data_IF_708673308219
#
_entry.id   IF_708673308219
#
_cell.length_a   1.000
_cell.length_b   1.000
_cell.length_c   1.000
_cell.angle_alpha   90.00
_cell.angle_beta   90.00
_cell.angle_gamma   90.00
#
_symmetry.space_group_name_H-M   'P 1'
#
loop_
_entity.id
_entity.type
_entity.pdbx_description
1 polymer ?
#
# COMPACT_ATOMS: atom_id res chain seq x y z
N UNK A 1 11.78 21.81 -18.31
CA UNK A 1 12.19 20.77 -17.62
C UNK A 1 12.09 18.96 -17.33
N UNK A 2 12.71 18.37 -17.75
CA UNK A 2 12.41 16.86 -18.11
C UNK A 2 12.13 16.05 -16.36
N UNK A 3 10.88 15.17 -16.82
CA UNK A 3 10.24 14.55 -15.88
C UNK A 3 10.35 12.97 -16.14
N UNK A 4 10.72 12.22 -14.44
CA UNK A 4 10.68 11.33 -13.98
C UNK A 4 9.49 10.74 -13.63
N UNK A 5 8.86 9.71 -14.61
CA UNK A 5 7.34 9.03 -14.13
C UNK A 5 7.87 7.97 -13.27
N UNK A 6 8.07 7.60 -12.48
CA UNK A 6 8.07 6.44 -11.41
C UNK A 6 6.93 5.59 -11.69
N UNK A 7 7.35 4.34 -11.37
CA UNK A 7 5.73 3.38 -11.66
C UNK A 7 6.54 2.53 -10.43
N UNK A 8 5.21 2.54 -9.29
CA UNK A 8 5.38 1.83 -8.28
C UNK A 8 4.07 0.70 -8.08
N UNK A 9 4.17 -0.59 -7.40
CA UNK A 9 3.44 -1.62 -7.76
C UNK A 9 3.99 -3.10 -7.91
N UNK A 10 3.30 -3.92 -7.06
CA UNK A 10 3.71 -5.43 -6.89
C UNK A 10 3.57 -5.94 -8.59
N UNK A 11 4.12 -7.29 -8.35
CA UNK A 11 4.65 -7.89 -9.88
C UNK A 11 3.21 -8.19 -10.34
N UNK A 12 2.38 -7.87 -11.38
CA UNK A 12 1.24 -8.51 -11.79
C UNK A 12 0.07 -7.14 -11.77
N UNK A 13 0.56 -6.20 -11.31
CA UNK A 13 0.03 -4.83 -11.30
C UNK A 13 -0.50 -3.67 -12.02
N UNK A 14 -0.19 -4.48 -12.97
CA UNK A 14 -0.28 -3.59 -14.50
C UNK A 14 0.77 -2.80 -15.00
N UNK A 15 1.57 -2.59 -14.01
CA UNK A 15 2.91 -1.14 -14.42
C UNK A 15 3.18 -1.34 -15.78
N UNK A 16 3.88 -2.57 -16.36
CA UNK A 16 4.20 -2.64 -17.54
C UNK A 16 3.02 -2.40 -18.95
N UNK A 17 1.94 -2.51 -18.64
CA UNK A 17 1.24 -2.13 -19.64
C UNK A 17 1.20 -0.60 -19.49
N UNK A 18 0.67 -0.24 -18.37
CA UNK A 18 0.49 1.56 -18.11
C UNK A 18 1.95 1.96 -18.35
N UNK A 19 2.67 1.78 -18.44
CA UNK A 19 4.06 2.23 -18.57
C UNK A 19 4.38 2.74 -19.96
N UNK A 20 3.81 1.91 -20.88
CA UNK A 20 3.90 1.97 -22.33
C UNK A 20 2.24 3.29 -23.09
N UNK A 21 1.73 3.58 -22.16
CA UNK A 21 0.50 4.55 -22.19
C UNK A 21 0.80 5.75 -21.85
N UNK A 22 1.64 5.48 -20.36
CA UNK A 22 2.53 6.58 -20.15
C UNK A 22 4.01 7.22 -20.74
N UNK A 23 4.65 6.24 -21.54
CA UNK A 23 5.73 7.11 -22.09
C UNK A 23 4.85 7.80 -23.78
N UNK A 24 4.07 7.38 -24.12
CA UNK A 24 3.46 8.08 -25.49
C UNK A 24 2.56 9.20 -24.89
N UNK A 25 1.76 9.70 -23.90
CA UNK A 25 1.83 10.37 -23.22
C UNK A 25 2.60 11.31 -23.02
N UNK A 26 3.75 10.93 -22.01
CA UNK A 26 4.64 11.98 -21.87
C UNK A 26 5.99 12.12 -22.99
N UNK A 27 5.77 11.73 -23.78
CA UNK A 27 6.71 11.27 -24.79
C UNK A 27 8.45 10.78 -24.08
N UNK A 28 7.97 9.71 -23.01
CA UNK A 28 9.17 9.78 -22.62
C UNK A 28 9.73 8.27 -22.91
N UNK A 29 11.11 8.05 -22.51
CA UNK A 29 11.53 7.08 -22.86
C UNK A 29 11.77 5.52 -21.72
N UNK A 30 11.22 5.15 -22.04
CA UNK A 30 11.12 3.51 -20.93
C UNK A 30 12.56 2.67 -20.76
N UNK A 31 12.44 2.91 -19.46
CA UNK A 31 13.55 2.10 -18.93
C UNK A 31 13.17 1.11 -17.84
N UNK A 32 13.42 0.08 -18.04
CA UNK A 32 12.55 -0.82 -17.27
C UNK A 32 13.06 -2.24 -16.76
N UNK A 33 13.41 -2.09 -15.62
CA UNK A 33 14.59 -3.18 -14.66
C UNK A 33 14.50 -4.67 -15.43
N UNK A 34 13.21 -5.23 -15.88
CA UNK A 34 12.97 -6.70 -16.10
C UNK A 34 13.74 -6.60 -17.54
N UNK A 35 13.82 -5.55 -18.69
CA UNK A 35 14.42 -5.28 -19.63
C UNK A 35 15.62 -5.25 -19.43
N UNK A 36 16.37 -4.96 -18.78
CA UNK A 36 17.74 -4.64 -18.10
C UNK A 36 17.66 -6.04 -18.11
N UNK A 37 17.36 -6.80 -17.23
CA UNK A 37 17.99 -8.01 -16.58
C UNK A 37 18.28 -8.79 -17.09
N UNK A 38 17.33 -9.12 -18.74
CA UNK A 38 17.03 -10.15 -19.63
C UNK A 38 17.83 -9.52 -20.66
N UNK A 39 18.36 -8.29 -20.81
CA UNK A 39 20.15 -7.61 -21.45
C UNK A 39 21.46 -8.42 -20.73
N UNK A 40 20.87 -7.85 -19.67
CA UNK A 40 22.29 -8.61 -18.91
C UNK A 40 22.51 -9.62 -18.60
N UNK A 41 21.81 -10.84 -18.89
CA UNK A 41 21.59 -11.80 -17.53
C UNK A 41 21.17 -13.02 -18.48
N UNK A 42 20.31 -12.77 -19.82
CA UNK A 42 19.06 -13.96 -20.58
C UNK A 42 17.92 -14.14 -19.63
N UNK A 43 16.92 -14.75 -20.20
CA UNK A 43 16.02 -15.11 -19.53
C UNK A 43 16.18 -16.48 -18.81
N UNK A 44 16.96 -16.76 -18.46
CA UNK A 44 17.48 -18.27 -17.45
C UNK A 44 17.91 -18.12 -16.50
N UNK A 45 18.77 -16.88 -16.40
CA UNK A 45 19.89 -16.89 -15.39
C UNK A 45 19.32 -16.42 -14.27
N UNK A 46 19.63 -17.18 -13.15
CA UNK A 46 19.16 -16.86 -11.76
C UNK A 46 20.00 -16.09 -10.84
N UNK A 47 21.21 -14.99 -11.91
CA UNK A 47 21.95 -14.74 -11.04
C UNK A 47 21.50 -13.30 -10.37
N UNK A 48 21.54 -12.83 -9.14
CA UNK A 48 20.72 -11.28 -8.42
C UNK A 48 22.04 -10.46 -8.09
N UNK A 49 22.58 -9.92 -9.14
CA UNK A 49 23.28 -8.89 -8.75
C UNK A 49 21.57 -7.36 -9.24
N UNK A 50 21.25 -7.40 -7.95
CA UNK A 50 20.42 -6.78 -8.31
C UNK A 50 20.74 -5.13 -8.19
N UNK A 51 21.94 -4.88 -7.71
CA UNK A 51 22.76 -3.61 -7.66
C UNK A 51 22.75 -3.36 -9.04
N UNK A 52 23.71 -4.22 -9.53
CA UNK A 52 24.16 -4.42 -11.45
C UNK A 52 22.73 -3.67 -12.43
N UNK A 53 21.87 -3.79 -11.86
CA UNK A 53 20.62 -3.73 -12.61
C UNK A 53 19.79 -2.25 -12.34
N UNK A 54 20.03 -1.97 -11.19
CA UNK A 54 20.23 -0.74 -10.62
C UNK A 54 21.05 0.35 -10.91
N UNK A 55 22.63 0.31 -11.32
CA UNK A 55 23.40 0.93 -11.66
C UNK A 55 23.06 1.07 -13.36
N UNK A 56 22.71 -0.03 -14.08
CA UNK A 56 22.15 0.33 -15.65
C UNK A 56 20.85 1.10 -15.64
N UNK A 57 20.31 1.10 -14.77
CA UNK A 57 19.14 1.88 -15.24
C UNK A 57 18.91 3.57 -14.74
N UNK A 58 20.02 3.54 -13.70
CA UNK A 58 20.63 5.14 -13.40
C UNK A 58 21.07 5.67 -14.65
N UNK A 59 22.04 4.51 -15.04
CA UNK A 59 22.91 5.23 -16.28
C UNK A 59 22.08 5.27 -17.47
N UNK A 60 20.93 4.60 -17.93
CA UNK A 60 20.12 4.95 -19.09
C UNK A 60 19.33 6.08 -18.96
N UNK A 61 18.64 6.25 -17.49
CA UNK A 61 17.84 7.62 -17.00
C UNK A 61 18.91 8.75 -17.28
N UNK A 62 19.75 8.74 -16.71
CA UNK A 62 21.20 10.14 -16.85
C UNK A 62 21.25 10.29 -18.27
N UNK A 63 21.70 9.31 -19.48
CA UNK A 63 21.18 9.58 -20.79
C UNK A 63 19.79 10.22 -21.22
N UNK A 64 19.26 9.27 -20.89
CA UNK A 64 17.68 9.76 -21.49
C UNK A 64 17.56 11.19 -21.21
N UNK A 65 17.57 12.16 -19.65
CA UNK A 65 17.88 12.87 -18.73
C UNK A 65 18.67 13.71 -19.49
N UNK A 66 19.67 13.60 -19.67
CA UNK A 66 20.85 14.37 -20.42
C UNK A 66 20.23 14.64 -22.02
N UNK A 67 20.06 13.71 -22.82
CA UNK A 67 18.97 14.10 -24.18
C UNK A 67 18.07 14.70 -24.14
N UNK A 68 17.49 15.50 -23.17
CA UNK A 68 16.44 16.38 -22.85
C UNK A 68 15.03 15.62 -23.08
N UNK A 69 15.15 14.50 -22.68
CA UNK A 69 13.89 13.25 -22.64
C UNK A 69 13.50 13.48 -21.10
N UNK A 70 11.73 12.83 -20.94
CA UNK A 70 11.18 12.65 -20.02
C UNK A 70 11.90 11.36 -20.29
N UNK A 71 11.65 10.17 -18.98
CA UNK A 71 11.68 8.92 -18.85
C UNK A 71 10.54 8.28 -17.77
N UNK A 72 10.00 7.18 -18.39
CA UNK A 72 9.05 6.16 -17.61
C UNK A 72 10.10 5.16 -16.87
N UNK A 73 10.15 4.73 -15.45
CA UNK A 73 11.08 4.27 -14.71
C UNK A 73 10.22 3.01 -14.25
N UNK A 74 10.08 1.79 -15.26
CA UNK A 74 8.93 0.81 -14.57
C UNK A 74 10.05 -0.44 -13.78
N UNK A 75 9.62 -0.21 -12.55
CA UNK A 75 10.48 -1.43 -11.19
C UNK A 75 9.39 -1.60 -10.63
N UNK A 76 9.38 -2.38 -9.66
CA UNK A 76 8.27 -3.09 -8.19
C UNK A 76 8.22 -1.25 -7.68
N UNK A 77 9.70 -0.35 -7.07
CA UNK A 77 9.70 0.25 -6.02
C UNK A 77 8.58 0.12 -5.14
N UNK A 78 8.83 -1.00 -4.70
CA UNK A 78 8.42 -1.24 -3.31
C UNK A 78 8.67 -1.07 -1.84
N UNK A 79 9.89 -0.22 -1.72
CA UNK A 79 10.31 0.14 -1.00
C UNK A 79 10.82 1.47 -0.38
N UNK A 80 10.41 1.98 0.47
CA UNK A 80 10.42 3.53 0.82
C UNK A 80 11.68 4.03 0.48
N UNK A 81 12.43 3.66 1.53
CA UNK A 81 13.76 4.01 1.53
C UNK A 81 15.10 3.87 0.09
N UNK A 82 14.49 3.10 -0.64
CA UNK A 82 14.78 3.31 -2.22
C UNK A 82 14.52 4.09 -3.10
N UNK A 83 13.31 4.25 -2.88
CA UNK A 83 12.50 5.80 -3.61
C UNK A 83 12.99 6.76 -2.79
N UNK A 84 13.36 7.05 -1.76
CA UNK A 84 14.10 8.44 -1.40
C UNK A 84 15.30 8.44 -2.15
N UNK A 85 16.57 7.09 -1.61
CA UNK A 85 17.66 7.59 -2.37
C UNK A 85 17.62 7.51 -3.86
N UNK A 86 16.58 7.54 -4.40
CA UNK A 86 16.25 7.50 -5.93
C UNK A 86 16.30 8.99 -6.15
N UNK A 87 14.92 9.59 -5.40
CA UNK A 87 14.82 10.95 -5.29
C UNK A 87 15.70 11.99 -4.68
N UNK A 88 17.10 11.51 -3.97
CA UNK A 88 18.23 11.76 -3.58
C UNK A 88 19.21 12.03 -4.74
N UNK A 89 19.13 11.23 -5.32
CA UNK A 89 20.14 10.92 -6.83
C UNK A 89 19.43 11.86 -7.60
N UNK A 90 18.38 11.51 -8.02
CA UNK A 90 17.76 12.84 -9.11
C UNK A 90 17.27 13.74 -8.57
N UNK A 91 17.51 14.58 -7.57
CA UNK A 91 17.69 15.94 -7.13
C UNK A 91 17.42 17.10 -8.02
N UNK A 92 18.00 17.22 -8.84
CA UNK A 92 17.95 17.98 -9.94
C UNK A 92 16.62 18.05 -10.99
N UNK A 93 15.71 17.18 -10.99
CA UNK A 93 15.20 16.93 -11.77
C UNK A 93 13.42 16.23 -11.11
N UNK A 94 12.38 17.01 -11.79
CA UNK A 94 10.99 16.44 -10.91
C UNK A 94 10.84 15.15 -10.86
N UNK A 95 10.15 14.67 -10.04
CA UNK A 95 9.96 13.30 -9.84
C UNK A 95 8.58 12.60 -9.67
N UNK A 96 7.33 12.52 -10.32
CA UNK A 96 6.19 12.31 -10.37
C UNK A 96 6.25 10.45 -10.07
N UNK A 97 5.73 10.25 -9.21
CA UNK A 97 4.50 8.18 -8.92
C UNK A 97 3.64 8.32 -9.50
N UNK A 98 3.80 7.15 -9.85
CA UNK A 98 2.29 6.56 -10.26
C UNK A 98 1.99 5.35 -9.52
N UNK A 99 1.35 4.88 -8.71
CA UNK A 99 0.88 3.94 -7.99
C UNK A 99 0.11 3.19 -8.15
N UNK A 100 0.41 1.81 -8.91
CA UNK A 100 -0.55 0.98 -9.70
C UNK A 100 -0.93 0.03 -8.57
N UNK A 101 -2.33 0.31 -7.75
CA UNK A 101 -3.00 0.05 -7.46
C UNK A 101 -4.15 -1.06 -8.11
N UNK A 102 -3.47 -2.67 -7.45
CA UNK A 102 -4.29 -3.47 -8.31
C UNK A 102 -4.60 -4.50 -6.71
N UNK A 103 -5.96 -5.63 -7.07
CA UNK A 103 -6.26 -6.55 -5.79
C UNK A 103 -5.51 -7.47 -5.79
N UNK A 104 -4.82 -7.93 -4.87
CA UNK A 104 -3.57 -8.81 -4.90
C UNK A 104 -4.12 -9.86 -5.75
N UNK A 105 -5.30 -10.42 -5.29
CA UNK A 105 -5.59 -11.69 -6.11
C UNK A 105 -5.29 -11.18 -7.27
N UNK A 106 -6.15 -10.67 -8.42
CA UNK A 106 -6.07 -10.55 -9.79
C UNK A 106 -4.46 -10.40 -10.23
N UNK A 107 -3.59 -9.18 -9.12
CA UNK A 107 -2.09 -9.26 -9.56
C UNK A 107 -1.98 -10.94 -9.59
N UNK A 108 -2.12 -12.05 -8.74
CA UNK A 108 -1.48 -12.77 -8.03
C UNK A 108 -1.63 -13.96 -9.68
N UNK A 109 -3.61 -14.03 -10.11
CA UNK A 109 -3.88 -14.60 -11.22
C UNK A 109 -2.80 -14.11 -12.69
N UNK A 110 -3.05 -12.70 -12.65
CA UNK A 110 -1.87 -12.15 -13.77
C UNK A 110 -0.32 -12.99 -13.78
N UNK A 111 -0.18 -12.96 -12.33
CA UNK A 111 1.34 -13.49 -12.49
C UNK A 111 1.36 -15.03 -12.86
N UNK A 112 0.74 -15.84 -11.90
CA UNK A 112 0.34 -16.96 -12.43
C UNK A 112 0.25 -17.73 -13.93
N UNK A 113 -0.55 -16.70 -14.79
CA UNK A 113 -0.29 -16.74 -16.32
C UNK A 113 0.41 -16.46 -16.78
N UNK A 114 1.84 -15.70 -16.42
CA UNK A 114 3.09 -15.63 -17.47
C UNK A 114 3.63 -17.03 -18.01
N UNK A 115 3.92 -16.92 -18.61
CA UNK A 115 5.37 -17.95 -19.53
C UNK A 115 6.06 -18.02 -18.27
N UNK A 116 6.91 -17.07 -17.72
CA UNK A 116 8.15 -16.35 -16.46
C UNK A 116 6.83 -16.55 -14.96
N UNK A 117 7.16 -17.65 -14.37
CA UNK A 117 6.26 -17.46 -12.82
C UNK A 117 6.85 -16.78 -12.21
N UNK A 118 6.33 -16.38 -10.71
CA UNK A 118 7.39 -16.04 -9.78
C UNK A 118 6.57 -17.16 -8.72
N UNK A 119 7.40 -17.55 -7.84
CA UNK A 119 6.79 -18.38 -6.64
C UNK A 119 5.69 -17.26 -5.42
N UNK A 120 5.05 -17.72 -5.04
CA UNK A 120 3.49 -16.72 -4.62
C UNK A 120 4.17 -16.34 -3.38
N UNK A 121 5.17 -17.18 -2.54
CA UNK A 121 6.31 -16.62 -1.29
C UNK A 121 7.14 -15.23 -2.04
N UNK A 122 7.54 -14.88 -2.51
CA UNK A 122 7.90 -14.13 -3.31
C UNK A 122 6.87 -12.95 -3.98
N UNK A 123 6.31 -13.17 -4.63
CA UNK A 123 4.79 -12.02 -4.46
C UNK A 123 4.12 -11.12 -3.42
N UNK A 124 3.45 -12.66 -2.35
CA UNK A 124 3.42 -11.89 -1.12
C UNK A 124 4.48 -10.97 -0.52
N UNK A 125 6.05 -11.45 -0.43
CA UNK A 125 6.88 -10.89 0.03
C UNK A 125 6.81 -9.39 -0.95
N UNK A 126 6.59 -9.10 -2.29
CA UNK A 126 6.16 -7.64 -2.79
C UNK A 126 4.86 -6.88 -1.50
N UNK A 127 4.26 -7.26 -1.73
CA UNK A 127 2.91 -7.29 -1.41
C UNK A 127 3.18 -6.56 0.43
N UNK A 128 3.81 -7.56 1.07
CA UNK A 128 3.97 -7.49 2.56
C UNK A 128 5.00 -6.09 2.85
N UNK A 129 5.78 -5.53 1.69
CA UNK A 129 6.88 -4.57 1.68
C UNK A 129 6.84 -3.63 1.02
N UNK A 130 5.43 -3.16 0.36
CA UNK A 130 4.93 -2.33 -0.24
C UNK A 130 4.59 -0.90 0.34
N UNK A 131 5.25 0.00 0.70
CA UNK A 131 5.06 0.70 1.59
C UNK A 131 4.62 1.90 0.84
N UNK A 132 3.45 2.43 0.83
CA UNK A 132 2.55 3.34 0.00
C UNK A 132 3.46 4.52 -0.18
N UNK A 133 3.43 4.79 -1.62
CA UNK A 133 4.45 6.67 -1.70
C UNK A 133 3.74 7.82 -1.03
N UNK A 134 4.59 8.48 -0.36
CA UNK A 134 3.87 9.72 0.16
C UNK A 134 4.77 10.90 -0.83
N UNK A 135 4.22 11.93 -1.17
CA UNK A 135 4.43 13.34 -1.78
C UNK A 135 5.92 13.82 -0.61
N UNK A 136 5.81 13.67 0.61
CA UNK A 136 7.42 13.73 1.46
C UNK A 136 8.43 13.06 1.36
N UNK A 137 8.62 12.06 0.64
CA UNK A 137 9.55 11.45 0.10
C UNK A 137 10.40 12.39 -0.80
N UNK A 138 9.63 13.20 -1.43
CA UNK A 138 10.25 14.23 -2.73
C UNK A 138 9.64 14.35 -3.99
N UNK A 139 8.44 13.27 -3.87
CA UNK A 139 7.99 13.15 -4.98
C UNK A 139 7.51 14.73 -5.62
N UNK A 140 7.33 15.34 -6.53
CA UNK A 140 6.09 16.16 -6.99
C UNK A 140 4.92 16.19 -7.16
N UNK A 141 4.30 14.91 -7.71
CA UNK A 141 2.76 14.59 -7.38
C UNK A 141 2.95 13.00 -7.55
N UNK A 142 2.01 12.63 -6.86
CA UNK A 142 1.20 11.32 -7.01
C UNK A 142 -0.19 10.79 -8.08
N UNK A 143 -0.02 9.95 -8.60
CA UNK A 143 -1.01 9.41 -9.57
C UNK A 143 -0.85 8.11 -9.14
N UNK A 144 -2.57 7.69 -8.80
CA UNK A 144 -3.20 7.23 -7.92
C UNK A 144 -3.91 5.79 -9.55
N UNK A 145 -3.34 5.17 -10.14
CA UNK A 145 -3.38 4.13 -11.34
C UNK A 145 -3.73 3.02 -11.07
N UNK A 146 -5.34 2.97 -10.86
CA UNK A 146 -6.18 2.22 -9.97
C UNK A 146 -6.73 1.11 -11.03
N UNK A 147 -6.60 -0.45 -11.29
CA UNK A 147 -7.15 -1.12 -11.75
C UNK A 147 -8.67 -1.81 -11.49
N UNK A 148 -10.13 -1.30 -11.95
CA UNK A 148 -10.95 -1.91 -11.93
C UNK A 148 -11.71 -2.80 -10.88
N UNK A 149 -12.01 -3.15 -10.30
CA UNK A 149 -12.20 -4.84 -9.77
C UNK A 149 -13.39 -3.88 -8.82
N UNK A 150 -14.38 -5.26 -8.38
CA UNK A 150 -15.61 -4.96 -7.78
C UNK A 150 -15.23 -4.98 -6.48
N UNK A 151 -15.50 -4.22 -5.40
CA UNK A 151 -14.85 -3.94 -3.97
C UNK A 151 -16.46 -5.25 -2.98
N UNK A 152 -17.86 -4.72 -3.63
CA UNK A 152 -18.50 -5.66 -3.57
C UNK A 152 -19.37 -5.02 -2.52
N UNK A 153 -19.33 -3.63 -2.15
CA UNK A 153 -19.52 -2.39 -1.33
C UNK A 153 -19.99 -1.34 -2.10
N UNK A 154 -20.93 -0.35 -1.44
CA UNK A 154 -21.01 0.80 -2.11
C UNK A 154 -21.17 2.07 -0.87
N UNK A 155 -20.73 2.94 -1.50
CA UNK A 155 -20.47 4.18 -0.89
C UNK A 155 -21.72 4.64 -0.04
N UNK A 156 -22.52 4.79 -0.95
CA UNK A 156 -23.54 5.45 0.25
C UNK A 156 -24.74 4.48 0.69
N UNK A 157 -24.16 3.62 1.02
CA UNK A 157 -24.53 2.22 2.21
C UNK A 157 -23.73 2.54 2.91
N UNK A 158 -22.20 2.54 2.96
CA UNK A 158 -21.30 2.32 3.73
C UNK A 158 -21.70 3.53 4.63
N UNK A 159 -21.20 4.60 4.14
CA UNK A 159 -21.73 6.34 5.11
C UNK A 159 -22.69 6.28 5.58
N UNK A 160 -23.91 5.77 5.36
CA UNK A 160 -25.71 5.55 6.02
C UNK A 160 -25.10 4.28 7.02
N UNK A 161 -24.87 3.30 7.28
CA UNK A 161 -24.14 2.66 7.92
C UNK A 161 -23.44 2.90 9.08
N UNK A 162 -22.32 3.37 9.13
CA UNK A 162 -20.98 3.77 10.09
C UNK A 162 -21.89 5.45 10.97
N UNK A 163 -22.70 5.93 9.38
CA UNK A 163 -23.66 7.06 10.73
C UNK A 163 -24.39 6.26 11.61
N UNK A 164 -24.89 5.15 11.74
CA UNK A 164 -26.09 4.51 11.98
C UNK A 164 -25.52 4.26 13.89
N UNK A 165 -23.88 4.22 13.53
CA UNK A 165 -23.24 3.53 15.00
C UNK A 165 -23.83 2.20 14.86
N UNK A 166 -23.80 1.20 14.22
CA UNK A 166 -23.87 -0.40 14.11
C UNK A 166 -23.57 -1.31 15.01
N UNK A 167 -24.18 -2.11 15.68
CA UNK A 167 -23.44 -3.15 16.20
C UNK A 167 -22.63 -3.91 15.60
N UNK A 168 -21.75 -5.03 15.86
CA UNK A 168 -20.86 -6.08 14.82
C UNK A 168 -21.61 -6.28 14.35
N UNK A 169 -22.72 -7.19 14.10
CA UNK A 169 -23.51 -8.15 13.50
C UNK A 169 -24.33 -7.32 12.17
N UNK A 170 -24.59 -6.47 12.11
CA UNK A 170 -25.32 -5.54 11.81
C UNK A 170 -24.13 -4.96 10.50
N UNK A 171 -23.05 -4.14 11.02
CA UNK A 171 -22.00 -3.77 10.33
C UNK A 171 -21.33 -4.86 9.46
N UNK A 172 -21.35 -6.28 9.98
CA UNK A 172 -20.29 -7.39 9.19
C UNK A 172 -21.48 -8.07 8.26
N UNK A 173 -23.20 -8.31 8.66
CA UNK A 173 -23.48 -8.77 7.82
C UNK A 173 -23.77 -7.92 6.57
N UNK A 174 -23.02 -6.49 6.31
CA UNK A 174 -23.16 -5.88 5.04
C UNK A 174 -21.87 -5.78 4.65
N UNK A 175 -20.57 -5.69 5.31
CA UNK A 175 -19.08 -5.95 4.63
C UNK A 175 -18.70 -6.90 4.29
N UNK A 176 -19.52 -8.26 4.96
CA UNK A 176 -19.17 -9.35 4.34
C UNK A 176 -19.06 -9.43 2.84
N UNK A 177 -20.02 -8.56 1.97
CA UNK A 177 -20.03 -8.56 0.63
C UNK A 177 -18.91 -8.32 -0.22
N UNK A 178 -17.97 -7.70 0.21
CA UNK A 178 -16.33 -7.03 0.20
C UNK A 178 -15.83 -8.79 -0.04
N UNK A 179 -14.71 -9.08 -0.31
CA UNK A 179 -14.25 -10.23 -0.32
C UNK A 179 -13.09 -9.68 0.90
N UNK A 180 -12.74 -8.89 1.46
CA UNK A 180 -11.61 -8.12 2.08
C UNK A 180 -11.92 -8.19 3.27
N UNK A 181 -13.42 -8.19 3.85
CA UNK A 181 -14.11 -8.23 4.88
C UNK A 181 -14.85 -9.40 5.62
N UNK A 182 -15.23 -10.15 3.88
CA UNK A 182 -15.56 -11.49 4.36
C UNK A 182 -15.05 -12.45 5.11
N UNK A 183 -13.53 -12.34 4.92
CA UNK A 183 -12.40 -13.42 5.05
C UNK A 183 -11.95 -12.96 7.03
N UNK A 184 -12.54 -11.90 7.39
CA UNK A 184 -12.40 -11.50 8.58
C UNK A 184 -13.22 -12.23 9.62
N UNK A 185 -14.34 -12.66 9.62
CA UNK A 185 -15.82 -13.09 10.17
C UNK A 185 -15.23 -14.19 10.73
N UNK A 186 -15.10 -14.23 12.37
CA UNK A 186 -14.41 -15.46 12.55
C UNK A 186 -12.91 -15.85 12.21
N UNK A 187 -12.23 -15.27 12.06
CA UNK A 187 -10.93 -14.97 11.71
C UNK A 187 -10.33 -15.17 13.23
N UNK A 188 -9.76 -16.20 13.67
CA UNK A 188 -9.08 -16.52 14.52
C UNK A 188 -7.78 -16.49 14.25
N UNK A 189 -7.02 -14.92 15.25
CA UNK A 189 -5.63 -14.90 14.62
C UNK A 189 -4.78 -15.18 15.97
N UNK A 190 -5.02 -16.27 16.23
CA UNK A 190 -4.09 -17.28 17.15
C UNK A 190 -2.34 -17.04 17.51
N UNK A 191 -2.96 -15.70 18.28
CA UNK A 191 -1.91 -14.82 18.74
C UNK A 191 -2.20 -14.56 20.38
N UNK A 192 -1.42 -15.08 20.99
CA UNK A 192 -1.66 -14.89 22.61
C UNK A 192 -1.89 -13.13 22.85
N UNK A 193 -1.79 -12.44 22.46
CA UNK A 193 -1.84 -10.95 22.34
C UNK A 193 -3.04 -10.18 21.70
N UNK A 194 -4.14 -11.55 21.21
CA UNK A 194 -5.35 -11.07 20.78
C UNK A 194 -6.18 -12.42 21.63
N UNK A 195 -7.21 -11.34 21.90
CA UNK A 195 -8.66 -12.17 22.48
C UNK A 195 -10.26 -12.04 22.06
N UNK A 196 -9.92 -11.29 21.03
CA UNK A 196 -10.72 -11.37 20.00
C UNK A 196 -11.01 -11.78 18.39
N UNK A 197 -11.54 -12.31 17.92
CA UNK A 197 -11.47 -12.47 16.01
C UNK A 197 -11.19 -11.28 15.20
N UNK A 198 -10.51 -11.26 14.22
CA UNK A 198 -10.42 -10.07 13.68
C UNK A 198 -11.26 -9.35 13.44
N UNK A 199 -12.82 -9.84 12.87
CA UNK A 199 -13.94 -8.84 13.03
C UNK A 199 -14.32 -8.17 14.16
N UNK A 200 -13.89 -8.70 15.60
CA UNK A 200 -14.52 -8.31 16.64
C UNK A 200 -14.12 -7.10 17.09
N UNK A 201 -12.35 -7.35 16.93
CA UNK A 201 -11.41 -6.16 17.02
C UNK A 201 -11.65 -5.17 16.53
N UNK A 202 -11.80 -4.98 14.82
CA UNK A 202 -11.98 -4.21 14.36
C UNK A 202 -12.97 -3.31 14.45
N UNK A 203 -14.57 -4.16 14.70
CA UNK A 203 -15.81 -3.15 15.72
C UNK A 203 -15.22 -2.80 16.55
N UNK A 204 -14.72 -3.20 18.01
CA UNK A 204 -13.98 -2.73 19.00
C UNK A 204 -13.34 -1.34 18.93
N UNK A 205 -12.50 -1.14 17.92
CA UNK A 205 -11.65 -0.35 17.33
C UNK A 205 -12.63 0.83 16.71
N UNK A 206 -13.46 0.80 15.76
CA UNK A 206 -14.35 1.61 15.21
C UNK A 206 -15.45 2.13 16.74
N UNK A 207 -15.79 1.17 17.77
CA UNK A 207 -16.74 1.80 18.83
C UNK A 207 -16.08 2.62 19.62
N UNK A 208 -14.55 2.11 20.04
CA UNK A 208 -13.73 3.08 20.32
C UNK A 208 -13.76 4.94 19.28
N UNK A 209 -13.60 4.90 18.62
CA UNK A 209 -13.15 5.80 17.49
C UNK A 209 -15.01 6.65 17.28
N UNK A 210 -15.82 5.92 17.46
CA UNK A 210 -17.31 6.23 17.58
C UNK A 210 -17.28 7.30 18.94
N UNK A 211 -16.92 6.80 19.56
CA UNK A 211 -17.21 7.01 21.54
C UNK A 211 -16.30 8.58 21.59
N UNK A 212 -14.83 8.44 21.64
CA UNK A 212 -14.08 9.20 21.80
C UNK A 212 -13.73 10.34 20.80
N UNK A 213 -13.44 10.07 19.56
CA UNK A 213 -12.83 10.87 18.85
C UNK A 213 -13.82 11.97 18.41
N UNK A 214 -12.99 13.41 18.63
CA UNK A 214 -13.75 14.64 18.80
C UNK A 214 -12.68 15.22 18.00
N UNK A 215 -12.42 15.14 16.59
CA UNK A 215 -11.72 15.61 15.30
C UNK A 215 -12.11 15.65 14.03
N UNK A 216 -11.68 16.51 13.07
CA UNK A 216 -12.35 17.17 11.88
C UNK A 216 -12.16 15.75 11.48
N UNK A 217 -11.79 14.92 11.38
CA UNK A 217 -11.71 13.48 10.35
C UNK A 217 -12.29 12.49 10.81
N UNK A 218 -13.24 12.19 11.10
CA UNK A 218 -14.11 11.47 11.99
C UNK A 218 -14.39 10.11 11.29
N UNK A 219 -14.99 10.76 9.54
CA UNK A 219 -15.06 9.48 8.83
C UNK A 219 -13.82 8.48 8.40
N UNK A 220 -12.99 9.65 8.24
CA UNK A 220 -11.79 8.89 7.63
C UNK A 220 -10.99 7.90 8.84
N UNK A 221 -11.02 8.58 10.08
CA UNK A 221 -10.79 7.77 10.78
C UNK A 221 -11.60 6.37 11.66
N UNK A 222 -12.90 6.44 11.07
CA UNK A 222 -13.95 5.32 11.52
C UNK A 222 -13.47 4.44 9.79
N UNK A 223 -13.01 4.82 8.77
CA UNK A 223 -12.26 4.11 7.97
C UNK A 223 -11.23 3.27 7.57
N UNK A 224 -10.16 4.35 8.76
CA UNK A 224 -9.04 3.48 9.35
C UNK A 224 -9.55 2.26 9.85
N UNK A 225 -10.13 2.81 11.07
CA UNK A 225 -10.78 1.18 12.07
C UNK A 225 -10.86 0.67 11.45
N UNK A 226 -11.70 0.38 9.99
CA UNK A 226 -12.38 -0.90 9.09
C UNK A 226 -11.32 -1.67 8.71
N UNK A 227 -10.46 -0.67 8.13
CA UNK A 227 -9.17 -1.27 6.91
C UNK A 227 -7.83 -1.50 7.53
N UNK A 228 -7.23 -1.17 8.67
CA UNK A 228 -6.18 -1.25 9.16
C UNK A 228 -5.46 -2.19 9.21
N UNK A 229 -6.28 -3.17 9.71
CA UNK A 229 -6.03 -4.75 9.51
C UNK A 229 -6.45 -6.01 8.20
N UNK A 230 -6.81 -5.07 7.51
CA UNK A 230 -8.03 -6.03 6.39
C UNK A 230 -6.52 -6.93 5.86
N UNK A 231 -5.54 -6.48 6.04
CA UNK A 231 -4.06 -7.15 5.32
C UNK A 231 -3.52 -8.28 6.03
N UNK A 232 -4.27 -8.40 7.60
CA UNK A 232 -3.79 -9.86 7.98
C UNK A 232 -3.90 -11.16 7.90
N UNK A 233 -4.99 -11.40 7.10
CA UNK A 233 -4.76 -12.91 6.23
C UNK A 233 -4.41 -13.33 5.52
N UNK A 234 -4.07 -12.21 4.52
CA UNK A 234 -2.37 -12.28 3.66
C UNK A 234 -1.51 -12.62 4.55
N UNK A 235 -0.91 -12.37 5.70
CA UNK A 235 0.04 -11.97 6.27
C UNK A 235 0.48 -12.79 7.20
N UNK A 236 -0.54 -13.65 7.51
CA UNK A 236 -0.82 -14.47 8.58
C UNK A 236 0.80 -15.95 8.30
N UNK A 237 1.79 -16.08 9.26
CA UNK A 237 3.27 -16.49 9.33
C UNK A 237 3.61 -17.24 10.60
N UNK A 238 3.20 -18.90 10.60
CA UNK A 238 3.59 -19.07 11.68
C UNK A 238 5.28 -19.26 12.22
N UNK A 239 5.25 -18.55 13.78
CA UNK A 239 6.61 -18.23 14.13
C UNK A 239 7.13 -19.14 15.23
N UNK A 240 7.92 -20.56 14.47
CA UNK A 240 7.97 -21.52 15.68
C UNK A 240 9.02 -20.78 16.50
N UNK A 241 9.87 -20.23 16.93
CA UNK A 241 10.31 -19.44 17.98
C UNK A 241 9.56 -18.76 18.81
N UNK A 242 8.55 -18.30 18.87
CA UNK A 242 7.82 -17.79 19.39
C UNK A 242 6.32 -18.04 19.89
N UNK A 243 6.04 -19.58 19.03
CA UNK A 243 4.77 -20.30 19.64
C UNK A 243 3.94 -19.61 19.09
N UNK A 244 3.55 -18.74 18.19
CA UNK A 244 2.45 -18.61 17.49
C UNK A 244 2.42 -17.80 16.37
N UNK A 245 0.97 -17.14 15.38
CA UNK A 245 1.20 -16.28 14.01
C UNK A 245 1.85 -14.89 14.38
N UNK A 246 2.58 -14.29 13.43
CA UNK A 246 2.91 -12.98 13.35
C UNK A 246 2.30 -12.47 12.04
N UNK A 247 2.35 -11.18 11.65
CA UNK A 247 1.25 -10.84 10.80
C UNK A 247 1.92 -9.23 10.09
N UNK A 248 3.46 -9.73 10.05
CA UNK A 248 4.29 -8.54 9.28
C UNK A 248 3.81 -8.22 8.45
N UNK A 249 3.82 -7.19 7.67
CA UNK A 249 3.30 -6.21 6.68
C UNK A 249 2.07 -6.01 6.07
N UNK A 250 0.91 -6.32 7.22
CA UNK A 250 -0.54 -6.42 6.85
C UNK A 250 -0.69 -4.62 6.78
N UNK A 251 -0.26 -3.74 7.81
CA UNK A 251 -0.28 -2.09 6.91
C UNK A 251 -0.34 -2.03 5.90
N UNK A 252 0.56 -2.99 5.26
CA UNK A 252 1.16 -1.99 3.84
C UNK A 252 0.53 -2.75 3.03
N UNK A 253 -0.32 -4.39 3.42
CA UNK A 253 -1.70 -5.05 2.35
C UNK A 253 -2.62 -4.11 2.45
N UNK A 254 -3.26 -3.21 3.81
CA UNK A 254 -4.53 -3.24 3.94
C UNK A 254 -4.58 -1.63 3.59
N UNK A 255 -3.29 -0.95 3.36
CA UNK A 255 -2.81 0.32 3.05
C UNK A 255 -3.73 0.42 1.15
N UNK A 256 -3.30 -1.22 0.54
CA UNK A 256 -3.57 -1.15 -0.85
C UNK A 256 -4.92 -0.90 -1.10
N UNK A 257 -5.31 -2.56 -0.16
CA UNK A 257 -6.86 -2.63 0.41
C UNK A 257 -7.40 -1.45 0.21
N UNK A 258 -7.51 -0.74 1.09
CA UNK A 258 -8.19 0.54 1.45
C UNK A 258 -8.13 1.80 0.37
N UNK A 259 -6.78 1.74 -0.41
CA UNK A 259 -6.81 2.71 -1.62
C UNK A 259 -7.23 2.08 -2.61
N UNK A 260 -7.82 0.56 -2.85
CA UNK A 260 -8.51 0.05 -4.00
C UNK A 260 -10.23 0.54 -4.00
N UNK A 261 -10.41 0.10 -2.69
CA UNK A 261 -11.92 -0.15 -2.30
C UNK A 261 -12.43 1.55 -2.15
N UNK A 262 -11.48 2.66 -1.67
CA UNK A 262 -12.11 3.97 -1.99
C UNK A 262 -12.25 4.32 -2.96
N UNK A 263 -10.86 4.10 -4.41
CA UNK A 263 -11.22 4.67 -5.54
C UNK A 263 -12.39 3.72 -6.45
N UNK A 264 -12.75 2.62 -5.65
CA UNK A 264 -14.01 1.79 -6.66
C UNK A 264 -15.10 2.41 -6.10
N UNK A 265 -15.16 3.25 -4.69
CA UNK A 265 -16.39 3.92 -4.36
C UNK A 265 -16.32 5.43 -4.75
N UNK A 266 -15.16 5.45 -5.14
CA UNK A 266 -15.56 6.82 -5.94
C UNK A 266 -14.87 8.26 -4.66
N UNK A 267 -14.56 8.10 -4.46
CA UNK A 267 -13.86 8.68 -3.04
C UNK A 267 -12.86 10.04 -3.59
N UNK A 268 -12.59 10.84 -3.66
CA UNK A 268 -11.74 12.00 -3.92
C UNK A 268 -10.09 11.69 -3.61
N UNK A 269 -8.71 11.82 -4.46
CA UNK A 269 -8.03 10.81 -4.03
C UNK A 269 -7.32 11.77 -2.55
N UNK A 270 -7.76 13.17 -2.21
CA UNK A 270 -7.02 13.58 -1.11
C UNK A 270 -7.79 13.16 0.08
N UNK A 271 -8.64 12.22 -0.10
CA UNK A 271 -9.57 12.11 1.65
C UNK A 271 -8.77 10.33 1.25
N UNK A 272 -8.63 9.83 0.23
CA UNK A 272 -8.51 8.28 0.13
C UNK A 272 -6.81 8.35 0.71
N UNK A 273 -5.90 9.26 0.66
CA UNK A 273 -4.71 9.28 0.60
C UNK A 273 -4.97 9.53 2.64
N UNK A 274 -5.33 10.11 2.78
CA UNK A 274 -5.56 10.81 4.13
C UNK A 274 -5.76 9.55 4.91
N UNK A 275 -6.96 8.17 5.03
CA UNK A 275 -7.07 7.25 5.25
C UNK A 275 -6.21 6.17 4.63
N UNK A 276 -5.48 5.77 3.61
CA UNK A 276 -4.15 5.21 3.64
C UNK A 276 -2.86 5.51 4.34
N UNK A 277 -2.89 6.80 4.89
CA UNK A 277 -1.97 7.05 5.12
C UNK A 277 -1.95 6.89 7.02
N UNK A 278 -3.36 6.97 7.67
CA UNK A 278 -3.10 6.05 9.10
C UNK A 278 -3.09 4.56 8.90
N UNK A 279 -3.84 4.15 7.75
CA UNK A 279 -3.76 2.95 7.87
C UNK A 279 -2.52 1.99 7.40
N UNK A 280 -1.43 2.66 6.39
CA UNK A 280 0.10 2.81 6.47
C UNK A 280 1.42 2.77 7.56
N UNK A 281 0.71 3.93 8.39
CA UNK A 281 1.15 3.86 9.46
C UNK A 281 0.92 3.44 10.82
N UNK A 282 -0.12 2.91 11.02
CA UNK A 282 -0.62 2.77 12.29
C UNK A 282 -0.08 1.53 13.13
N UNK A 283 1.01 0.84 12.33
CA UNK A 283 1.94 -0.37 13.24
C UNK A 283 3.28 0.74 13.65
N UNK A 284 3.37 1.79 12.78
CA UNK A 284 4.86 2.55 13.37
C UNK A 284 4.65 3.41 14.24
N UNK A 285 3.06 3.62 14.85
CA UNK A 285 2.89 4.61 15.69
C UNK A 285 3.09 3.86 17.35
N UNK A 286 2.50 2.47 16.72
CA UNK A 286 2.28 1.12 17.90
C UNK A 286 3.71 1.03 18.31
N UNK A 287 4.97 1.27 17.40
CA UNK A 287 5.77 0.00 18.01
C UNK A 287 7.36 1.02 17.16
N UNK A 288 6.95 1.78 16.99
CA UNK A 288 8.32 2.56 16.83
C UNK A 288 8.71 3.80 18.17
N UNK A 289 7.80 3.59 18.68
CA UNK A 289 8.54 4.51 19.76
C UNK A 289 8.64 6.23 19.28
N UNK A 290 9.82 7.09 20.39
CA UNK A 290 10.42 7.82 19.94
C UNK A 290 10.56 8.19 18.11
N UNK A 291 11.20 7.08 17.79
CA UNK A 291 11.60 6.86 16.30
C UNK A 291 10.60 6.91 15.17
N UNK A 292 9.71 6.34 15.07
CA UNK A 292 8.48 6.04 14.91
C UNK A 292 7.74 7.48 14.67
N UNK A 293 7.73 7.90 15.95
CA UNK A 293 7.06 9.31 15.81
C UNK A 293 7.36 10.42 15.48
N UNK A 294 8.68 10.46 14.95
CA UNK A 294 9.93 11.22 14.53
C UNK A 294 9.60 11.12 12.96
N UNK A 295 9.76 10.07 12.51
CA UNK A 295 9.29 9.78 11.05
C UNK A 295 7.98 10.08 10.92
N UNK A 296 6.45 9.92 11.42
CA UNK A 296 5.49 9.91 10.71
C UNK A 296 5.90 11.90 11.00
N UNK A 297 5.98 12.50 11.76
CA UNK A 297 6.04 13.75 11.97
C UNK A 297 6.80 14.30 10.69
N UNK A 298 8.01 13.84 9.99
CA UNK A 298 9.06 14.02 8.76
C UNK A 298 8.18 14.09 8.07
N UNK A 299 7.03 12.78 7.70
CA UNK A 299 6.35 12.59 6.71
C UNK A 299 5.28 12.62 5.96
N UNK A 300 4.30 13.13 7.53
CA UNK A 300 2.41 13.39 7.47
C UNK A 300 2.71 14.37 8.62
N UNK A 301 3.53 15.09 8.47
CA UNK A 301 3.41 16.31 9.48
C UNK A 301 2.41 16.31 11.57
N UNK A 302 2.58 17.32 11.89
CA UNK A 302 1.96 17.04 13.58
C UNK A 302 0.80 16.60 13.18
N UNK A 303 -0.58 16.96 12.51
CA UNK A 303 -1.89 16.65 12.58
C UNK A 303 -2.42 15.10 12.40
N UNK A 304 -1.25 14.69 11.44
CA UNK A 304 -1.27 13.09 10.99
C UNK A 304 -0.66 12.52 12.10
N UNK A 305 0.09 12.89 12.97
CA UNK A 305 0.97 12.30 14.00
C UNK A 305 -0.06 11.75 15.01
N UNK A 306 -1.06 13.38 15.55
CA UNK A 306 -1.87 13.22 16.21
C UNK A 306 -2.88 12.63 16.56
N UNK A 307 -3.91 12.50 14.99
CA UNK A 307 -4.77 11.49 14.85
C UNK A 307 -4.04 10.11 14.90
N UNK A 308 -2.82 9.79 14.89
CA UNK A 308 -2.37 8.32 14.49
C UNK A 308 -1.91 8.14 16.13
N UNK A 309 -1.71 9.08 17.25
CA UNK A 309 -1.76 8.90 18.49
C UNK A 309 -2.94 8.32 19.09
N UNK A 310 -3.94 9.05 18.52
CA UNK A 310 -5.66 8.39 18.81
C UNK A 310 -5.24 7.24 18.55
N UNK A 311 -5.56 6.77 16.66
CA UNK A 311 -5.86 5.26 16.87
C UNK A 311 -4.93 4.31 17.19
N UNK A 312 -3.64 4.68 18.20
CA UNK A 312 -3.04 3.78 18.40
C UNK A 312 -3.62 3.53 19.97
N UNK A 313 -4.27 4.55 20.32
CA UNK A 313 -4.90 4.27 21.60
C UNK A 313 -6.19 2.99 21.79
N UNK A 314 -6.89 3.66 20.58
CA UNK A 314 -8.09 2.91 19.81
C UNK A 314 -7.77 1.68 19.54
N UNK A 315 -6.65 1.01 18.92
CA UNK A 315 -6.26 -0.60 18.90
C UNK A 315 -5.95 -0.91 20.28
N UNK A 316 -4.99 -0.45 20.85
CA UNK A 316 -4.73 -0.94 22.17
C UNK A 316 -5.82 -1.43 22.91
N UNK A 317 -7.06 -0.22 23.12
CA UNK A 317 -7.99 -0.52 23.91
C UNK A 317 -9.12 -1.72 23.48
N UNK A 318 -8.55 -1.93 22.14
CA UNK A 318 -9.98 -2.89 21.41
C UNK A 318 -9.20 -4.82 21.49
N UNK A 319 -7.62 -4.89 21.99
CA UNK A 319 -7.23 -6.04 22.09
C UNK A 319 -7.48 -7.31 23.20
#
# INVERSE_FOLDING_TARGET
MNTIHMLAGIPGSGKSEYAKECCKRERAVLVATDAIRERLFGSESRQKNTYRIFDEAFAEIEQALGSGRNVVFDATNVARDRRIQFLKRFSSFPVECHVCITPYELARERVQARKRKIEEKVLEKYAKNFEFPLLAEGFNKLHIVHTPADAGIERAALERLLERNPGHDELFAYLRRSPYFSVMLGYDQENPHHSKTLSEHTHAVLEYVHTFYEGEHLFEMQLAALFHDTGKPLCKVWKPNRGYYSYFGHEHVSAIIVCHVLKELGYGDDFILHVVNMVSFHMEILHGGDAGASKIYHLLGDRMLAELYFFAEADTFAK
#
